data_IF_869874171175
#
_entry.id   IF_869874171175
#
_cell.length_a   1.000
_cell.length_b   1.000
_cell.length_c   1.000
_cell.angle_alpha   90.00
_cell.angle_beta   90.00
_cell.angle_gamma   90.00
#
_symmetry.space_group_name_H-M   'P 1'
#
loop_
_entity.id
_entity.type
_entity.pdbx_description
1 polymer ?
#
# COMPACT_ATOMS: atom_id res chain seq x y z
N UNK A 1 -9.63 25.31 0.59
CA UNK A 1 -8.97 24.64 0.05
C UNK A 1 -8.16 26.14 -0.65
N UNK A 2 -8.57 26.84 -1.42
CA UNK A 2 -7.93 27.82 -2.00
C UNK A 2 -6.87 28.67 -0.77
N UNK A 3 -7.45 28.92 0.22
CA UNK A 3 -7.10 29.74 0.99
C UNK A 3 -6.17 29.07 1.91
N UNK A 4 -6.25 28.05 2.24
CA UNK A 4 -5.30 27.42 2.68
C UNK A 4 -3.57 26.87 2.19
N UNK A 5 -4.13 26.28 0.81
CA UNK A 5 -2.59 26.29 -0.38
C UNK A 5 -1.92 27.78 -0.50
N UNK A 6 -2.79 28.73 -0.36
CA UNK A 6 -2.29 30.35 -0.46
C UNK A 6 -1.55 30.32 1.04
N UNK A 7 -2.02 29.94 2.25
CA UNK A 7 -1.28 29.96 3.30
C UNK A 7 0.22 29.24 3.44
N UNK A 8 0.42 28.51 2.62
CA UNK A 8 1.61 27.83 2.62
C UNK A 8 2.38 28.53 1.87
N UNK A 9 1.81 28.81 0.46
CA UNK A 9 2.35 29.49 -0.09
C UNK A 9 3.03 30.99 -0.05
N UNK A 10 2.66 31.40 1.05
CA UNK A 10 2.75 32.96 1.38
C UNK A 10 3.90 32.63 2.71
N UNK A 11 3.51 31.54 3.59
CA UNK A 11 3.70 31.60 4.99
C UNK A 11 5.46 30.59 4.85
N UNK A 12 5.52 29.75 4.11
CA UNK A 12 6.79 28.61 4.26
C UNK A 12 8.01 29.37 4.31
N UNK A 13 8.15 29.89 3.15
CA UNK A 13 9.54 30.61 3.05
C UNK A 13 10.03 31.31 4.24
N UNK A 14 9.22 31.68 5.48
CA UNK A 14 9.58 32.87 6.43
C UNK A 14 10.04 31.80 7.97
N UNK A 15 9.44 30.59 7.55
CA UNK A 15 10.03 29.52 8.68
C UNK A 15 11.72 29.41 9.07
N UNK A 16 11.72 29.12 10.32
CA UNK A 16 13.15 29.25 10.53
C UNK A 16 13.75 27.85 11.40
N UNK A 17 12.52 26.95 11.36
CA UNK A 17 12.34 25.91 11.73
C UNK A 17 11.37 25.00 12.29
N UNK A 18 11.52 23.81 12.00
CA UNK A 18 10.31 22.68 12.17
C UNK A 18 9.38 22.30 13.37
N UNK A 19 9.65 23.46 14.65
CA UNK A 19 8.97 23.60 15.43
C UNK A 19 7.26 23.67 15.39
N UNK A 20 6.68 23.46 15.71
CA UNK A 20 5.65 23.82 15.80
C UNK A 20 4.68 25.28 16.36
N UNK A 21 4.36 26.23 15.89
CA UNK A 21 4.47 27.11 16.01
C UNK A 21 2.52 27.96 15.68
N UNK A 22 1.59 27.15 15.46
CA UNK A 22 0.13 27.45 14.89
C UNK A 22 0.12 28.28 13.94
N UNK A 23 1.22 28.71 13.30
CA UNK A 23 0.97 29.52 12.24
C UNK A 23 0.15 29.49 10.71
N UNK A 24 -0.34 30.38 9.80
CA UNK A 24 -1.41 29.87 8.49
C UNK A 24 -0.87 28.40 8.29
N UNK A 25 0.07 28.69 7.94
CA UNK A 25 0.99 27.49 6.89
C UNK A 25 0.87 26.42 7.61
N UNK A 26 1.01 26.30 9.20
CA UNK A 26 1.09 24.58 9.74
C UNK A 26 -0.34 24.25 10.50
N UNK A 27 -1.09 25.46 10.58
CA UNK A 27 -2.67 25.22 10.31
C UNK A 27 -2.54 24.26 9.12
N UNK A 28 -2.91 24.97 8.44
CA UNK A 28 -3.10 24.68 6.70
C UNK A 28 -2.29 23.35 5.95
N UNK A 29 -1.50 22.92 6.46
CA UNK A 29 -0.49 21.48 6.73
C UNK A 29 -0.96 20.27 7.44
N UNK A 30 -1.02 20.77 8.43
CA UNK A 30 -1.47 19.61 9.47
C UNK A 30 -2.97 19.87 10.11
N UNK A 31 -3.64 20.69 9.56
CA UNK A 31 -5.00 20.44 10.18
C UNK A 31 -6.31 20.86 8.85
N UNK A 32 -5.88 21.81 8.26
CA UNK A 32 -7.05 22.74 7.15
C UNK A 32 -7.37 21.58 5.89
N UNK A 33 -6.47 21.49 5.56
CA UNK A 33 -5.79 20.40 4.07
C UNK A 33 -6.36 19.09 4.11
N UNK A 34 -5.96 18.48 5.36
CA UNK A 34 -5.91 16.99 5.80
C UNK A 34 -7.56 17.25 5.84
N UNK A 35 -8.56 17.99 6.56
CA UNK A 35 -9.83 18.40 7.03
C UNK A 35 -10.55 18.13 5.49
N UNK A 36 -10.33 18.94 4.89
CA UNK A 36 -10.62 19.11 2.94
C UNK A 36 -10.71 17.90 2.57
N UNK A 37 -9.64 17.14 2.43
CA UNK A 37 -9.41 15.87 1.94
C UNK A 37 -9.85 14.47 2.82
N UNK A 38 -10.15 14.68 4.00
CA UNK A 38 -11.40 13.81 4.54
C UNK A 38 -12.36 13.93 4.22
N UNK A 39 -13.05 15.16 3.98
CA UNK A 39 -14.58 15.34 3.32
C UNK A 39 -14.32 15.27 2.24
N UNK A 40 -13.41 14.75 1.35
CA UNK A 40 -13.69 14.29 -0.05
C UNK A 40 -14.04 12.34 0.08
N UNK A 41 -13.20 12.25 1.06
CA UNK A 41 -12.97 10.94 1.44
C UNK A 41 -13.93 10.34 2.35
N UNK A 42 -15.44 11.43 2.70
CA UNK A 42 -16.21 10.88 3.72
C UNK A 42 -16.36 9.38 4.15
N UNK A 43 -16.80 8.69 3.20
CA UNK A 43 -17.08 6.92 2.79
C UNK A 43 -15.98 6.18 3.52
N UNK A 44 -14.81 6.40 3.29
CA UNK A 44 -13.45 5.91 3.41
C UNK A 44 -12.57 6.40 4.20
N UNK A 45 -12.91 7.70 4.89
CA UNK A 45 -11.67 7.88 5.37
C UNK A 45 -10.87 7.42 6.16
N UNK A 46 -11.61 6.52 6.92
CA UNK A 46 -10.84 5.77 8.02
C UNK A 46 -10.18 4.77 7.18
N UNK A 47 -9.87 4.52 5.77
CA UNK A 47 -9.36 4.11 4.81
C UNK A 47 -7.61 4.19 4.69
N UNK A 48 -7.72 6.00 4.93
CA UNK A 48 -6.50 6.33 4.71
C UNK A 48 -5.87 7.39 5.28
N UNK A 49 -4.33 7.23 5.91
CA UNK A 49 -3.94 8.11 6.85
C UNK A 49 -3.63 9.52 5.78
N UNK A 50 -3.95 10.30 6.57
CA UNK A 50 -3.50 11.74 5.86
C UNK A 50 -2.40 12.47 6.92
N UNK A 51 -1.16 12.76 6.41
CA UNK A 51 -0.21 13.14 7.27
C UNK A 51 0.45 14.45 6.58
N UNK A 52 0.60 15.60 7.07
CA UNK A 52 1.83 16.66 6.75
C UNK A 52 3.02 16.38 7.25
N UNK A 53 3.82 17.49 6.69
CA UNK A 53 5.48 16.92 6.88
C UNK A 53 5.84 18.37 6.12
N UNK A 54 7.11 18.86 6.90
CA UNK A 54 7.32 20.00 7.03
C UNK A 54 9.28 19.64 6.99
N UNK A 55 9.16 18.75 6.95
CA UNK A 55 10.80 17.83 7.49
C UNK A 55 10.82 17.81 8.73
N UNK A 56 11.97 16.84 9.52
CA UNK A 56 12.36 16.16 10.52
C UNK A 56 13.68 16.64 10.67
N UNK A 57 13.76 17.31 11.81
CA UNK A 57 15.12 18.13 12.00
C UNK A 57 15.59 18.96 11.64
N UNK A 58 15.23 18.81 10.11
CA UNK A 58 15.65 20.32 9.42
C UNK A 58 14.67 20.62 8.42
N UNK A 59 13.73 22.10 7.66
CA UNK A 59 12.99 22.30 7.16
C UNK A 59 13.35 21.44 5.85
N UNK A 60 12.54 21.13 5.25
CA UNK A 60 11.82 20.41 3.94
C UNK A 60 11.89 21.84 2.99
N UNK A 61 12.95 21.35 1.81
CA UNK A 61 12.38 22.78 0.43
C UNK A 61 11.18 22.50 0.04
N UNK A 62 10.71 21.28 0.31
CA UNK A 62 9.26 20.49 -0.51
C UNK A 62 8.44 20.29 0.87
N UNK A 63 8.08 21.10 1.64
CA UNK A 63 6.39 20.20 1.69
C UNK A 63 5.51 19.48 1.48
N UNK A 64 4.98 18.94 2.32
CA UNK A 64 3.63 17.54 1.69
C UNK A 64 2.86 17.48 2.37
N UNK A 65 1.70 17.21 2.11
CA UNK A 65 0.55 16.20 2.68
C UNK A 65 0.41 15.31 2.06
N UNK A 66 0.42 13.70 2.55
CA UNK A 66 0.12 12.66 1.67
C UNK A 66 -1.09 12.00 2.44
N UNK A 67 -1.71 11.20 1.37
CA UNK A 67 -2.50 10.48 1.66
C UNK A 67 -2.20 9.07 1.21
N UNK A 68 -2.30 8.26 2.51
CA UNK A 68 -1.94 7.47 2.50
C UNK A 68 -2.60 6.00 2.09
N UNK A 69 -3.53 4.83 1.74
CA UNK A 69 -4.15 3.85 2.25
C UNK A 69 -3.66 3.28 2.63
N UNK A 70 -3.90 2.53 4.09
CA UNK A 70 -3.57 2.21 5.34
C UNK A 70 -3.24 0.31 4.70
N UNK A 71 -3.89 -0.01 3.69
CA UNK A 71 -3.85 -1.26 3.31
C UNK A 71 -2.41 -1.21 2.15
N UNK A 72 -1.98 -0.42 1.88
CA UNK A 72 -1.06 -0.09 0.41
C UNK A 72 0.17 0.22 1.36
N UNK A 73 -0.09 1.05 2.48
CA UNK A 73 1.27 2.38 2.59
C UNK A 73 0.88 2.70 3.84
N UNK A 74 1.75 2.78 4.79
CA UNK A 74 1.31 3.74 5.74
C UNK A 74 2.37 4.67 6.24
N UNK A 75 2.91 4.86 5.25
CA UNK A 75 4.66 5.35 4.95
C UNK A 75 4.96 5.87 4.03
N UNK A 76 5.38 7.55 3.53
CA UNK A 76 5.48 8.08 2.59
C UNK A 76 6.58 7.10 2.15
N UNK A 77 7.26 6.48 2.69
CA UNK A 77 8.77 6.21 1.97
C UNK A 77 8.69 5.12 1.28
N UNK A 78 7.73 4.12 0.94
CA UNK A 78 7.37 2.88 0.46
C UNK A 78 5.92 3.54 -0.87
N UNK A 79 5.87 2.24 -1.94
CA UNK A 79 4.47 2.15 -2.59
C UNK A 79 4.13 3.59 -3.01
N UNK A 80 2.96 3.76 -3.37
CA UNK A 80 2.69 4.60 -4.28
C UNK A 80 1.39 5.16 -3.80
N UNK A 81 1.20 6.43 -3.31
CA UNK A 81 0.17 7.48 -2.85
C UNK A 81 0.15 8.78 -3.30
N UNK A 82 -1.74 9.36 -3.35
CA UNK A 82 -1.57 10.59 -3.89
C UNK A 82 -0.87 12.08 -2.62
N UNK A 83 -0.32 12.95 -3.40
CA UNK A 83 0.29 13.95 -2.20
C UNK A 83 0.38 15.19 -3.00
N UNK A 84 0.60 15.87 -1.76
CA UNK A 84 0.28 17.87 -2.15
C UNK A 84 1.73 18.00 -1.75
N UNK A 85 2.51 18.33 -2.58
CA UNK A 85 3.95 18.59 -3.08
C UNK A 85 3.98 20.00 -3.41
N UNK A 86 4.79 21.41 -2.76
CA UNK A 86 4.73 22.08 -2.44
C UNK A 86 5.76 22.79 -3.14
N UNK A 87 6.45 23.56 -4.44
CA UNK A 87 7.33 23.97 -4.83
C UNK A 87 8.63 24.38 -4.01
N UNK A 88 9.71 24.27 -4.41
CA UNK A 88 10.60 25.02 -3.19
C UNK A 88 11.01 26.38 -2.85
N UNK A 89 10.59 26.92 -3.90
CA UNK A 89 10.03 28.71 -4.35
C UNK A 89 8.88 28.90 -3.86
N UNK A 90 7.77 28.15 -3.71
CA UNK A 90 6.78 28.47 -3.77
C UNK A 90 5.97 28.88 -4.67
N UNK A 91 6.00 28.53 -5.75
CA UNK A 91 5.70 29.47 -7.19
C UNK A 91 4.06 28.85 -7.67
N UNK A 92 4.04 27.26 -6.88
CA UNK A 92 2.78 26.27 -6.78
C UNK A 92 3.13 25.25 -6.19
N UNK A 93 1.98 24.28 -6.51
CA UNK A 93 1.47 22.85 -5.64
C UNK A 93 0.98 22.43 -6.75
N UNK A 94 2.00 20.61 -6.35
CA UNK A 94 1.04 19.73 -7.43
C UNK A 94 0.72 18.78 -6.20
N UNK A 95 -0.50 18.64 -7.14
CA UNK A 95 -1.59 17.81 -6.86
C UNK A 95 -1.24 16.23 -7.96
N UNK A 96 -0.29 15.34 -6.96
CA UNK A 96 0.71 14.25 -7.10
C UNK A 96 0.00 12.69 -7.15
N UNK A 97 -0.32 11.77 -8.03
CA UNK A 97 0.15 10.19 -7.81
C UNK A 97 1.29 10.07 -7.99
N UNK A 98 1.91 10.23 -6.76
CA UNK A 98 3.33 9.69 -6.93
C UNK A 98 4.42 8.41 -6.32
N UNK A 99 5.22 8.53 -5.99
CA UNK A 99 5.67 6.89 -5.32
C UNK A 99 7.05 7.16 -4.76
N UNK A 100 7.07 6.11 -3.38
CA UNK A 100 7.99 6.45 -2.24
C UNK A 100 9.21 6.24 -2.43
N UNK A 101 10.22 7.15 -2.88
CA UNK A 101 11.61 7.40 -3.48
C UNK A 101 12.56 6.77 -2.07
N UNK A 102 12.22 6.80 -1.24
CA UNK A 102 12.86 6.01 -0.14
C UNK A 102 13.39 4.55 -0.16
N UNK A 103 12.39 3.75 -1.25
CA UNK A 103 12.96 2.34 -1.14
C UNK A 103 13.27 2.03 -2.63
N UNK A 104 13.08 3.23 -3.73
CA UNK A 104 14.30 3.17 -4.87
C UNK A 104 15.52 3.38 -4.74
N UNK A 105 15.72 4.90 -3.60
CA UNK A 105 17.23 5.00 -2.94
C UNK A 105 18.04 3.85 -2.20
N UNK A 106 16.72 2.69 -1.51
CA UNK A 106 17.95 2.02 -0.75
C UNK A 106 17.88 0.50 -1.88
N UNK A 107 17.21 0.86 -2.68
CA UNK A 107 17.09 -0.84 -4.01
C UNK A 107 18.16 -0.17 -5.25
N UNK A 108 18.15 0.64 -5.36
CA UNK A 108 19.03 1.31 -6.21
C UNK A 108 20.54 2.04 -6.31
N UNK A 109 20.24 2.47 -5.24
CA UNK A 109 21.48 3.26 -4.42
C UNK A 109 21.91 4.83 -5.38
N UNK A 110 22.70 4.25 -6.53
CA UNK A 110 23.29 5.63 -7.19
C UNK A 110 22.18 6.83 -8.08
N UNK A 111 22.01 7.81 -7.63
CA UNK A 111 21.10 9.35 -7.60
C UNK A 111 20.54 8.71 -9.04
N UNK A 112 21.20 8.46 -10.28
CA UNK A 112 21.26 8.02 -12.11
C UNK A 112 20.39 7.19 -12.13
N UNK A 113 20.38 5.80 -11.68
CA UNK A 113 20.11 4.93 -11.44
C UNK A 113 18.16 5.02 -10.56
N UNK A 114 18.67 5.52 -9.27
CA UNK A 114 16.91 5.62 -8.94
C UNK A 114 15.87 6.82 -9.59
N UNK A 115 16.55 7.70 -10.27
CA UNK A 115 15.95 8.52 -11.28
C UNK A 115 15.55 7.80 -12.39
N UNK A 116 15.70 7.07 -13.02
CA UNK A 116 15.76 6.45 -14.09
C UNK A 116 14.56 5.28 -13.59
N UNK A 117 14.70 4.84 -12.43
CA UNK A 117 13.70 3.57 -12.26
C UNK A 117 12.61 4.03 -12.11
N UNK A 118 12.59 5.08 -11.47
CA UNK A 118 11.12 5.92 -11.02
C UNK A 118 10.75 6.41 -12.28
N UNK A 119 11.20 7.49 -13.17
CA UNK A 119 10.59 7.23 -14.64
C UNK A 119 10.19 6.11 -15.20
N UNK A 120 11.04 5.36 -14.67
CA UNK A 120 10.53 3.65 -15.51
C UNK A 120 9.09 3.03 -15.50
N UNK A 121 9.20 3.02 -13.74
CA UNK A 121 7.80 3.09 -13.28
C UNK A 121 6.90 3.78 -13.02
N UNK A 122 7.40 5.01 -13.21
CA UNK A 122 5.62 6.15 -13.48
C UNK A 122 5.67 5.54 -14.94
N UNK A 123 6.06 5.71 -16.02
CA UNK A 123 5.53 5.23 -17.41
C UNK A 123 4.95 3.60 -17.31
N UNK A 124 5.39 2.73 -16.90
CA UNK A 124 4.97 1.35 -16.50
C UNK A 124 3.16 1.31 -16.03
N UNK A 125 3.61 1.98 -14.81
CA UNK A 125 2.08 2.25 -13.99
C UNK A 125 0.52 3.40 -15.20
N UNK A 126 1.81 4.18 -15.46
CA UNK A 126 0.64 4.90 -16.49
C UNK A 126 -0.20 3.78 -18.05
N UNK A 127 0.97 3.26 -18.53
CA UNK A 127 0.83 1.98 -19.41
C UNK A 127 -0.72 1.26 -18.88
N UNK A 128 -0.52 0.80 -17.89
CA UNK A 128 -1.65 0.09 -17.13
C UNK A 128 -2.83 0.67 -16.92
N UNK A 129 -3.22 1.93 -17.14
CA UNK A 129 -4.70 2.88 -16.83
C UNK A 129 -4.92 3.22 -17.91
N UNK A 130 -6.51 3.21 -18.07
CA UNK A 130 -7.64 3.69 -19.11
C UNK A 130 -6.76 4.62 -19.81
N UNK A 131 -6.88 4.77 -21.04
CA UNK A 131 -6.50 6.87 -22.11
C UNK A 131 -7.83 6.71 -22.57
N UNK A 132 -7.71 7.91 -22.40
CA UNK A 132 -6.74 9.11 -22.20
C UNK A 132 -6.91 9.34 -20.85
N UNK A 133 -5.22 9.95 -20.34
CA UNK A 133 -4.92 10.24 -18.47
C UNK A 133 -5.19 11.70 -18.96
N UNK A 134 -6.04 12.18 -17.88
CA UNK A 134 -5.92 13.69 -17.55
C UNK A 134 -4.50 14.17 -16.62
N UNK A 135 -4.05 15.39 -16.84
CA UNK A 135 -3.29 15.74 -16.14
C UNK A 135 -1.98 15.81 -16.75
N UNK A 136 -0.68 16.15 -15.69
CA UNK A 136 0.64 16.26 -16.13
C UNK A 136 0.85 14.30 -15.77
N UNK A 137 1.53 13.81 -17.03
CA UNK A 137 1.96 12.50 -17.31
C UNK A 137 3.73 12.83 -17.30
N UNK A 138 3.53 13.50 -17.46
CA UNK A 138 5.84 13.72 -17.53
C UNK A 138 6.15 14.07 -16.49
N UNK A 139 7.34 13.72 -15.67
CA UNK A 139 8.52 14.43 -14.79
C UNK A 139 7.43 15.86 -14.35
N UNK A 140 7.47 16.29 -13.45
CA UNK A 140 6.98 17.70 -11.94
C UNK A 140 8.33 18.36 -12.20
N UNK A 141 8.29 19.45 -11.97
CA UNK A 141 9.23 20.50 -11.13
C UNK A 141 9.13 21.01 -10.10
N UNK A 142 9.67 20.60 -8.88
CA UNK A 142 9.11 21.01 -7.39
C UNK A 142 10.67 22.41 -7.41
N UNK A 143 11.37 22.81 -7.89
CA UNK A 143 12.55 23.81 -7.84
C UNK A 143 13.36 23.21 -6.94
N UNK A 144 13.96 21.49 -6.83
CA UNK A 144 14.10 21.55 -5.67
C UNK A 144 15.43 20.80 -6.29
N UNK A 145 16.49 20.99 -5.53
CA UNK A 145 18.27 20.39 -6.24
C UNK A 145 17.76 18.94 -4.98
N UNK A 146 17.31 18.87 -4.04
CA UNK A 146 17.14 17.68 -3.19
C UNK A 146 17.15 16.72 -2.69
N UNK A 147 15.83 16.02 -1.95
CA UNK A 147 14.80 14.94 -2.22
C UNK A 147 13.66 15.04 -3.35
N UNK A 148 13.52 16.62 -3.08
CA UNK A 148 12.17 17.16 -4.64
C UNK A 148 12.45 16.98 -5.63
N UNK A 149 13.68 16.88 -6.14
CA UNK A 149 14.40 16.31 -7.63
C UNK A 149 14.11 14.35 -7.55
N UNK A 150 14.06 13.58 -6.79
CA UNK A 150 13.42 12.69 -7.02
C UNK A 150 11.83 12.56 -6.83
N UNK A 151 11.15 13.16 -6.53
CA UNK A 151 9.94 13.55 -6.41
C UNK A 151 9.35 13.53 -7.90
N UNK A 152 10.02 14.20 -8.86
CA UNK A 152 10.12 15.02 -9.85
C UNK A 152 9.53 13.64 -10.63
N UNK A 153 10.41 12.78 -10.72
CA UNK A 153 11.00 11.84 -11.77
C UNK A 153 9.59 10.37 -11.42
N UNK A 154 9.59 10.20 -9.90
CA UNK A 154 8.27 9.51 -9.47
C UNK A 154 7.05 10.04 -9.79
N UNK A 155 6.53 10.93 -10.45
CA UNK A 155 5.34 11.36 -10.78
C UNK A 155 4.82 10.76 -11.68
N UNK A 156 3.75 10.05 -11.59
CA UNK A 156 2.29 8.66 -12.39
C UNK A 156 1.45 9.84 -12.31
N UNK A 157 0.84 11.01 -12.15
CA UNK A 157 -0.04 11.75 -12.82
C UNK A 157 -0.06 12.65 -12.10
N UNK A 158 -0.52 14.15 -12.47
CA UNK A 158 -0.32 15.11 -11.58
C UNK A 158 -1.56 16.41 -12.26
N UNK A 159 -1.95 17.16 -11.38
CA UNK A 159 -2.58 18.44 -11.11
C UNK A 159 -1.48 19.53 -11.00
N UNK A 160 -1.31 20.80 -11.57
CA UNK A 160 -0.48 21.78 -11.04
C UNK A 160 -1.48 23.13 -10.80
N UNK A 161 -1.20 23.42 -9.53
CA UNK A 161 -2.18 24.74 -9.32
C UNK A 161 -0.95 25.77 -8.80
N UNK A 162 -0.88 26.87 -9.89
CA UNK A 162 0.11 28.23 -9.39
C UNK A 162 -0.18 28.72 -8.42
N UNK A 163 0.80 29.71 -7.91
CA UNK A 163 0.49 30.41 -6.64
C UNK A 163 -0.78 31.84 -7.08
N UNK A 164 -0.62 31.91 -8.15
CA UNK A 164 -1.49 33.46 -8.45
C UNK A 164 -3.07 32.68 -9.14
N UNK A 165 -3.41 31.32 -9.58
CA UNK A 165 -4.51 30.06 -9.65
C UNK A 165 -4.41 29.28 -9.35
N UNK A 166 -4.64 29.17 -8.16
CA UNK A 166 -5.04 28.20 -6.77
C UNK A 166 -6.61 27.88 -7.39
N UNK A 167 -7.08 26.47 -7.10
CA UNK A 167 -8.13 25.87 -7.20
C UNK A 167 -9.02 26.19 -6.75
N UNK A 168 -10.50 25.91 -7.10
CA UNK A 168 -11.47 26.12 -6.13
C UNK A 168 -12.04 24.80 -5.26
N UNK A 169 -12.36 24.71 -4.55
CA UNK A 169 -12.77 23.61 -3.52
C UNK A 169 -13.30 22.67 -3.96
N UNK A 170 -14.18 22.95 -5.49
CA UNK A 170 -14.87 21.75 -6.28
C UNK A 170 -13.58 21.32 -7.43
N UNK A 171 -13.00 22.49 -8.07
CA UNK A 171 -11.74 21.87 -8.70
C UNK A 171 -10.51 20.69 -7.91
N UNK A 172 -9.88 21.17 -6.90
CA UNK A 172 -9.48 20.15 -6.15
C UNK A 172 -10.34 18.95 -5.55
N UNK A 173 -11.17 18.91 -5.97
CA UNK A 173 -12.06 17.55 -5.15
C UNK A 173 -12.33 17.10 -6.52
N UNK A 174 -12.35 17.45 -7.63
CA UNK A 174 -12.69 16.80 -9.31
C UNK A 174 -11.03 16.00 -9.63
N UNK A 175 -10.54 16.83 -9.43
CA UNK A 175 -9.01 16.31 -9.71
C UNK A 175 -8.05 15.48 -8.63
N UNK A 176 -8.55 15.28 -7.79
CA UNK A 176 -8.01 14.72 -6.01
C UNK A 176 -9.01 13.10 -6.60
N UNK A 177 -10.29 13.25 -6.68
CA UNK A 177 -10.80 11.73 -7.26
C UNK A 177 -10.24 11.03 -8.66
N UNK A 178 -10.15 12.09 -9.54
CA UNK A 178 -9.20 11.63 -10.89
C UNK A 178 -8.31 10.64 -10.67
N UNK A 179 -7.43 11.34 -9.78
CA UNK A 179 -6.08 10.28 -9.02
C UNK A 179 -6.36 9.32 -8.12
N UNK A 180 -7.62 9.59 -7.55
CA UNK A 180 -7.88 8.42 -6.59
C UNK A 180 -8.66 6.97 -7.28
N UNK A 181 -9.65 7.40 -8.64
CA UNK A 181 -9.30 6.47 -9.61
C UNK A 181 -8.53 5.62 -10.22
N UNK A 182 -7.39 6.67 -10.83
CA UNK A 182 -5.84 6.06 -10.94
C UNK A 182 -5.50 4.99 -9.89
N UNK A 183 -5.09 5.88 -8.53
CA UNK A 183 -4.93 4.84 -7.44
C UNK A 183 -5.47 3.92 -7.60
N UNK A 184 -6.72 3.87 -7.19
CA UNK A 184 -7.63 2.70 -6.96
C UNK A 184 -7.54 1.44 -8.10
N UNK A 185 -7.42 1.60 -9.57
CA UNK A 185 -7.00 1.21 -10.69
C UNK A 185 -5.60 0.16 -10.12
N UNK A 186 -4.66 1.39 -10.25
CA UNK A 186 -3.09 0.64 -9.99
C UNK A 186 -3.15 -0.46 -8.81
N UNK A 187 -3.61 -0.19 -7.87
CA UNK A 187 -4.15 -1.00 -6.51
C UNK A 187 -4.97 -2.00 -6.47
N UNK A 188 -5.91 -2.45 -7.62
CA UNK A 188 -6.79 -3.31 -7.72
C UNK A 188 -6.18 -4.04 -8.93
N UNK A 189 -5.56 -3.92 -10.18
CA UNK A 189 -4.55 -4.73 -10.96
C UNK A 189 -3.46 -5.48 -10.04
N UNK A 190 -2.83 -4.53 -9.29
CA UNK A 190 -1.90 -4.73 -8.05
C UNK A 190 -2.06 -5.41 -7.11
N UNK A 191 -3.84 -5.61 -6.87
CA UNK A 191 -4.10 -6.32 -5.06
C UNK A 191 -3.74 -7.64 -4.95
N UNK A 192 -3.18 -7.91 -5.97
CA UNK A 192 -2.21 -9.27 -6.02
C UNK A 192 -0.77 -9.17 -6.00
N UNK A 193 -0.27 -7.96 -5.71
CA UNK A 193 0.94 -7.19 -5.03
C UNK A 193 1.37 -6.00 -3.88
N UNK A 194 1.20 -6.46 -2.95
CA UNK A 194 1.68 -5.62 -1.95
C UNK A 194 2.87 -6.39 -2.07
N UNK A 195 3.99 -5.73 -2.89
CA UNK A 195 5.64 -6.31 -2.97
C UNK A 195 5.54 -8.02 -2.41
N UNK A 196 4.94 -8.99 -3.12
CA UNK A 196 4.59 -10.39 -2.27
C UNK A 196 5.69 -10.62 -1.82
N UNK A 197 7.15 -10.30 -2.57
CA UNK A 197 8.25 -10.51 -1.71
C UNK A 197 8.77 -9.80 -0.53
N UNK A 198 8.48 -8.40 -0.34
CA UNK A 198 8.69 -7.66 1.19
C UNK A 198 7.42 -8.15 2.18
N UNK A 199 6.50 -8.89 1.56
CA UNK A 199 5.73 -9.20 2.77
C UNK A 199 6.38 -10.85 3.16
N UNK A 200 7.04 -11.30 2.09
CA UNK A 200 7.35 -12.43 1.94
C UNK A 200 8.41 -12.60 3.23
N UNK A 201 9.58 -11.57 2.96
CA UNK A 201 10.55 -11.37 3.41
C UNK A 201 10.26 -11.05 5.00
N UNK A 202 9.34 -10.23 5.19
CA UNK A 202 8.80 -10.11 6.85
C UNK A 202 8.45 -11.04 7.49
N UNK A 203 7.46 -12.20 6.82
CA UNK A 203 7.22 -13.37 7.14
C UNK A 203 8.64 -14.21 7.88
N UNK A 204 9.53 -14.33 6.72
CA UNK A 204 10.40 -15.20 6.82
C UNK A 204 11.54 -14.64 8.05
N UNK A 205 11.70 -13.16 8.14
CA UNK A 205 12.19 -12.92 9.28
C UNK A 205 11.43 -12.85 10.54
N UNK A 206 9.83 -12.83 10.55
CA UNK A 206 9.04 -13.18 11.83
C UNK A 206 9.19 -14.66 12.37
N UNK A 207 9.63 -15.51 11.40
CA UNK A 207 8.98 -17.24 11.52
C UNK A 207 10.41 -17.56 11.78
N UNK A 208 11.75 -16.61 12.40
CA UNK A 208 12.99 -16.72 12.83
C UNK A 208 12.90 -17.42 14.41
N UNK A 209 11.80 -16.73 14.91
CA UNK A 209 11.63 -16.27 15.84
C UNK A 209 10.17 -17.86 16.89
N UNK A 210 10.18 -18.18 17.85
CA UNK A 210 9.77 -19.32 18.24
C UNK A 210 7.87 -18.47 18.29
N UNK A 211 6.94 -18.20 17.66
CA UNK A 211 5.93 -17.96 17.54
C UNK A 211 4.60 -18.59 18.51
N UNK A 212 4.34 -18.54 19.43
CA UNK A 212 2.54 -19.49 20.14
C UNK A 212 1.48 -18.91 18.96
N UNK A 213 0.65 -20.03 19.59
CA UNK A 213 -0.89 -19.98 18.97
C UNK A 213 -1.58 -18.72 19.70
N UNK A 214 -1.51 -18.46 21.05
CA UNK A 214 -1.37 -17.42 22.03
C UNK A 214 -1.18 -16.15 21.52
N UNK A 215 -0.26 -16.16 20.73
CA UNK A 215 0.50 -14.70 20.22
C UNK A 215 -0.12 -13.99 18.82
N UNK A 216 -1.21 -14.83 18.60
CA UNK A 216 -1.99 -14.27 17.19
C UNK A 216 -3.06 -14.56 17.94
N UNK A 217 -3.88 -12.49 17.71
CA UNK A 217 -5.38 -12.27 17.71
C UNK A 217 -5.87 -12.68 16.82
N UNK A 218 -6.96 -13.53 17.20
CA UNK A 218 -8.40 -13.75 16.38
C UNK A 218 -8.90 -12.90 16.74
N UNK A 219 -9.51 -11.52 16.21
CA UNK A 219 -10.88 -10.89 15.93
C UNK A 219 -11.70 -11.53 15.52
N UNK A 220 -12.86 -11.98 16.99
CA UNK A 220 -13.93 -12.37 16.26
C UNK A 220 -14.56 -11.15 16.20
N UNK A 221 -15.09 -11.05 15.08
CA UNK A 221 -16.55 -9.94 14.60
C UNK A 221 -17.75 -9.84 15.92
N UNK A 222 -17.38 -8.91 16.32
CA UNK A 222 -18.04 -8.54 17.55
C UNK A 222 -19.66 -8.26 16.70
N UNK A 223 -20.61 -8.95 16.83
CA UNK A 223 -22.17 -8.56 16.24
C UNK A 223 -22.58 -7.34 16.66
N UNK A 224 -22.15 -6.39 17.44
CA UNK A 224 -22.66 -5.21 17.74
C UNK A 224 -21.78 -3.86 17.47
N UNK A 225 -21.18 -3.99 16.35
CA UNK A 225 -21.37 -2.21 15.98
C UNK A 225 -20.95 -1.65 14.57
N UNK A 226 -21.60 -1.10 13.84
CA UNK A 226 -21.44 -0.87 12.54
C UNK A 226 -20.61 -0.06 12.26
N UNK A 227 -19.30 -0.75 12.40
CA UNK A 227 -18.09 -0.14 12.33
C UNK A 227 -17.11 -0.96 11.80
N UNK A 228 -16.87 -0.98 10.36
CA UNK A 228 -15.56 -1.87 9.79
C UNK A 228 -14.35 -1.79 10.20
N UNK A 229 -14.11 -3.24 10.79
CA UNK A 229 -12.94 -3.41 12.02
C UNK A 229 -12.40 -4.15 10.82
N UNK A 230 -11.00 -3.22 9.81
CA UNK A 230 -10.12 -2.73 9.57
C UNK A 230 -9.27 -4.62 9.62
N UNK A 231 -9.41 -5.35 8.59
CA UNK A 231 -8.47 -6.86 9.06
C UNK A 231 -6.75 -6.22 8.53
N UNK A 232 -5.89 -5.80 9.65
CA UNK A 232 -4.33 -5.77 9.30
C UNK A 232 -3.88 -6.65 9.21
N UNK A 233 -3.24 -6.99 8.09
CA UNK A 233 -2.51 -8.63 8.18
C UNK A 233 -1.19 -8.64 9.15
N UNK A 234 -1.90 -10.01 10.14
CA UNK A 234 -1.11 -10.38 11.38
C UNK A 234 0.12 -11.15 10.46
N UNK A 235 1.48 -10.34 10.48
CA UNK A 235 2.61 -11.39 10.68
C UNK A 235 2.81 -12.52 11.13
N UNK A 236 2.30 -12.34 12.31
CA UNK A 236 2.41 -13.78 13.13
C UNK A 236 1.67 -15.02 13.02
N UNK A 237 0.81 -14.81 12.72
CA UNK A 237 -0.12 -15.50 11.67
C UNK A 237 0.08 -16.04 10.55
N UNK A 238 1.04 -15.73 9.68
CA UNK A 238 1.70 -16.27 8.70
C UNK A 238 2.99 -16.77 8.89
N UNK A 239 3.41 -16.20 10.07
CA UNK A 239 5.01 -17.13 10.32
C UNK A 239 4.59 -18.29 11.12
N UNK A 240 3.67 -17.81 11.76
CA UNK A 240 3.14 -19.67 12.46
C UNK A 240 2.49 -20.41 11.70
N UNK A 241 1.88 -20.36 10.48
CA UNK A 241 1.58 -21.18 9.59
C UNK A 241 2.54 -21.52 9.16
N UNK A 242 3.80 -20.87 8.42
CA UNK A 242 5.28 -21.80 7.96
C UNK A 242 5.50 -22.79 9.29
N UNK A 243 5.36 -22.51 10.13
CA UNK A 243 6.09 -22.70 11.47
C UNK A 243 5.78 -24.20 11.97
N UNK A 244 4.10 -23.97 11.81
CA UNK A 244 3.37 -25.26 11.64
C UNK A 244 3.09 -26.09 10.63
N UNK A 245 3.64 -25.74 9.25
CA UNK A 245 4.22 -26.64 8.41
C UNK A 245 5.56 -27.14 8.36
N UNK A 246 6.62 -27.26 9.28
CA UNK A 246 7.62 -27.28 9.70
C UNK A 246 8.20 -26.68 8.31
N UNK A 247 8.15 -25.23 7.65
CA UNK A 247 8.59 -25.00 6.65
C UNK A 247 8.88 -25.93 5.36
N UNK A 248 7.70 -26.92 5.36
CA UNK A 248 7.71 -27.66 4.14
C UNK A 248 6.24 -26.95 2.77
N UNK A 249 6.08 -27.07 1.92
CA UNK A 249 5.43 -26.67 0.82
C UNK A 249 4.44 -27.67 1.28
N UNK A 250 2.95 -26.99 1.39
CA UNK A 250 2.13 -28.07 1.77
C UNK A 250 0.94 -28.37 0.29
N UNK A 251 1.53 -28.28 -0.66
CA UNK A 251 1.21 -28.94 -2.02
C UNK A 251 1.51 -30.39 -2.04
N UNK A 252 3.20 -30.34 -2.17
CA UNK A 252 4.31 -31.50 -2.00
C UNK A 252 5.33 -31.32 -0.92
N UNK A 253 5.36 -31.92 0.06
CA UNK A 253 6.23 -31.98 1.32
C UNK A 253 7.70 -31.87 0.91
N UNK A 254 8.00 -32.63 -0.26
CA UNK A 254 9.34 -33.13 -1.35
C UNK A 254 9.75 -31.61 -2.15
N UNK A 255 9.06 -30.69 -2.01
CA UNK A 255 9.65 -29.28 -2.82
C UNK A 255 10.39 -28.82 -1.96
N UNK A 256 11.74 -29.14 -2.10
CA UNK A 256 13.05 -28.40 -1.55
C UNK A 256 13.21 -26.99 -2.10
N UNK A 257 13.94 -26.23 -1.97
CA UNK A 257 14.00 -24.81 -2.80
C UNK A 257 15.31 -24.71 -2.48
N UNK A 258 15.89 -23.44 -1.10
CA UNK A 258 17.11 -23.30 -0.53
C UNK A 258 16.98 -23.15 1.39
N UNK A 259 18.22 -23.52 1.85
CA UNK A 259 18.12 -22.58 3.10
C UNK A 259 18.03 -21.46 2.94
N UNK A 260 17.17 -20.97 3.77
CA UNK A 260 16.61 -19.58 4.47
C UNK A 260 17.59 -18.82 5.28
N UNK A 261 18.63 -17.78 4.99
CA UNK A 261 19.60 -17.72 5.92
C UNK A 261 18.93 -17.19 7.01
N UNK A 262 17.44 -16.57 7.53
CA UNK A 262 17.16 -16.15 8.82
C UNK A 262 16.34 -17.45 9.68
N UNK A 263 15.81 -17.76 8.87
CA UNK A 263 14.92 -19.56 10.00
C UNK A 263 16.11 -20.30 9.90
N UNK A 264 17.23 -20.41 9.18
CA UNK A 264 17.80 -21.66 8.88
C UNK A 264 17.47 -23.28 8.13
N UNK A 265 16.22 -22.75 7.29
CA UNK A 265 15.29 -23.92 7.46
C UNK A 265 14.82 -23.62 5.87
N UNK A 266 14.00 -24.63 5.50
CA UNK A 266 13.48 -24.63 3.55
C UNK A 266 13.04 -23.26 3.31
N UNK A 267 13.26 -22.50 2.34
CA UNK A 267 12.80 -21.03 1.97
C UNK A 267 11.20 -21.67 1.43
N UNK A 268 9.81 -21.16 1.85
CA UNK A 268 8.61 -21.32 1.63
C UNK A 268 8.03 -19.74 1.82
N UNK A 269 6.80 -19.59 1.56
CA UNK A 269 6.08 -18.13 0.96
C UNK A 269 4.47 -18.46 1.98
N UNK A 270 4.20 -17.66 2.54
CA UNK A 270 2.88 -17.87 2.83
C UNK A 270 2.01 -17.41 2.42
N UNK A 271 1.05 -18.00 1.77
CA UNK A 271 -0.37 -17.89 0.92
C UNK A 271 -1.70 -17.65 1.54
N UNK A 272 -2.35 -16.97 1.69
CA UNK A 272 -3.88 -16.54 2.41
C UNK A 272 -4.40 -17.90 0.89
N UNK A 273 -5.32 -18.78 1.13
CA UNK A 273 -5.95 -19.74 0.55
C UNK A 273 -7.36 -19.29 0.40
N UNK A 274 -7.94 -18.60 1.15
CA UNK A 274 -8.82 -17.60 0.67
C UNK A 274 -8.72 -16.29 0.23
N UNK A 275 -8.56 -15.36 -0.24
CA UNK A 275 -7.88 -14.13 -0.95
C UNK A 275 -8.46 -13.32 0.05
N UNK A 276 -7.46 -12.31 1.07
CA UNK A 276 -8.33 -11.48 1.79
C UNK A 276 -9.19 -10.38 1.15
N UNK A 277 -9.09 -9.99 -0.23
CA UNK A 277 -9.83 -9.00 -0.81
C UNK A 277 -11.64 -9.51 -0.91
N UNK A 278 -11.71 -10.82 -0.40
CA UNK A 278 -12.87 -11.21 -0.01
C UNK A 278 -13.38 -11.26 1.50
N UNK A 279 -12.70 -10.76 2.47
CA UNK A 279 -12.82 -10.38 3.87
C UNK A 279 -14.20 -9.84 4.27
N UNK A 280 -15.02 -9.10 3.41
CA UNK A 280 -16.35 -8.13 3.49
C UNK A 280 -17.24 -9.53 3.49
N UNK A 281 -16.82 -10.37 2.83
CA UNK A 281 -17.94 -11.57 2.44
C UNK A 281 -18.30 -12.70 3.53
N UNK A 282 -17.16 -12.46 4.71
CA UNK A 282 -17.09 -13.44 5.79
C UNK A 282 -17.65 -12.28 7.34
N UNK A 283 -17.98 -12.93 8.04
CA UNK A 283 -18.27 -12.61 9.43
C UNK A 283 -17.33 -12.72 10.36
N UNK A 284 -16.21 -14.12 9.92
CA UNK A 284 -14.50 -13.97 10.57
C UNK A 284 -13.63 -13.75 10.04
N UNK A 285 -12.55 -13.39 10.50
CA UNK A 285 -11.22 -13.14 9.92
C UNK A 285 -11.05 -13.92 9.32
N UNK A 286 -10.34 -13.60 7.78
CA UNK A 286 -9.37 -14.37 6.84
C UNK A 286 -8.14 -14.72 7.32
N UNK A 287 -7.38 -13.31 8.34
CA UNK A 287 -6.48 -13.41 8.54
C UNK A 287 -5.90 -13.80 9.09
N UNK A 288 -6.29 -15.56 9.22
CA UNK A 288 -5.76 -16.46 10.43
C UNK A 288 -5.08 -17.52 10.03
N UNK A 289 -4.20 -18.63 10.74
CA UNK A 289 -3.60 -19.65 10.69
C UNK A 289 -4.25 -20.59 9.56
N UNK A 290 -5.38 -21.06 9.70
CA UNK A 290 -6.14 -22.19 9.29
C UNK A 290 -6.72 -21.82 7.64
N UNK A 291 -6.54 -20.54 7.39
CA UNK A 291 -6.45 -20.06 5.91
C UNK A 291 -5.54 -19.61 4.94
N UNK A 292 -4.31 -19.75 5.88
CA UNK A 292 -2.80 -19.22 5.53
C UNK A 292 -2.30 -20.73 5.41
N UNK A 293 -1.55 -20.58 4.01
CA UNK A 293 -0.50 -22.28 3.58
C UNK A 293 0.58 -21.81 3.25
N UNK A 294 1.37 -22.72 4.02
CA UNK A 294 2.84 -22.82 3.50
C UNK A 294 3.32 -23.36 1.95
N UNK A 295 3.53 -22.39 0.94
CA UNK A 295 4.25 -23.09 -0.19
C UNK A 295 5.56 -22.61 -0.49
N UNK A 296 5.88 -23.57 -1.84
CA UNK A 296 7.08 -23.16 -2.22
C UNK A 296 7.27 -21.75 -3.06
N UNK A 297 8.01 -21.01 -3.68
CA UNK A 297 7.39 -19.93 -4.76
C UNK A 297 6.96 -20.22 -5.96
N UNK A 298 7.30 -21.57 -6.66
CA UNK A 298 6.61 -22.20 -7.85
C UNK A 298 5.33 -22.51 -7.52
N UNK A 299 5.11 -23.12 -6.25
CA UNK A 299 3.35 -23.35 -6.01
C UNK A 299 2.63 -21.87 -5.26
N UNK A 300 3.52 -21.12 -4.95
CA UNK A 300 2.78 -19.55 -4.75
C UNK A 300 2.47 -18.88 -5.67
N UNK A 301 3.56 -19.00 -6.90
CA UNK A 301 3.65 -17.92 -8.28
C UNK A 301 2.54 -19.03 -9.27
N UNK A 302 2.27 -20.06 -9.05
CA UNK A 302 0.88 -20.89 -9.93
C UNK A 302 -0.57 -20.37 -9.00
N UNK A 303 -0.71 -20.16 -8.28
CA UNK A 303 -1.60 -19.55 -7.58
C UNK A 303 -2.20 -18.44 -7.72
N UNK A 304 -1.53 -17.12 -8.25
CA UNK A 304 -1.65 -16.37 -8.45
C UNK A 304 -1.26 -15.79 -10.19
N UNK A 305 -0.52 -16.59 -10.50
CA UNK A 305 -0.50 -16.19 -11.82
C UNK A 305 -0.50 -17.25 -13.46
N UNK A 306 -0.62 -18.50 -12.60
CA UNK A 306 -1.30 -19.61 -13.58
C UNK A 306 -2.53 -19.67 -14.09
N UNK A 307 -2.67 -20.36 -15.48
CA UNK A 307 -4.03 -20.66 -15.60
C UNK A 307 -4.99 -21.50 -14.75
N UNK A 308 -6.31 -20.99 -14.56
CA UNK A 308 -7.20 -21.80 -14.19
C UNK A 308 -7.53 -23.15 -13.68
N UNK A 309 -6.80 -23.82 -15.02
CA UNK A 309 -7.12 -25.42 -14.86
C UNK A 309 -5.91 -25.55 -14.60
N UNK A 310 -4.82 -24.92 -14.24
CA UNK A 310 -3.52 -25.03 -13.82
C UNK A 310 -3.40 -25.62 -11.87
N UNK A 311 -4.14 -24.34 -11.51
CA UNK A 311 -4.44 -23.82 -10.11
C UNK A 311 -5.44 -24.94 -9.85
N UNK A 312 -6.52 -25.37 -10.36
CA UNK A 312 -7.30 -25.65 -10.07
C UNK A 312 -7.21 -27.28 -8.81
N UNK A 313 -6.08 -27.74 -9.49
CA UNK A 313 -5.74 -29.22 -8.94
C UNK A 313 -5.07 -28.63 -7.38
N UNK A 314 -4.55 -28.07 -7.57
CA UNK A 314 -3.59 -27.42 -5.98
C UNK A 314 -4.66 -27.09 -5.10
N UNK A 315 -5.48 -26.17 -6.00
CA UNK A 315 -6.36 -25.29 -5.09
C UNK A 315 -7.58 -26.08 -4.11
N UNK A 316 -7.70 -27.01 -5.04
CA UNK A 316 -9.09 -28.26 -4.33
C UNK A 316 -8.08 -28.75 -3.37
N UNK A 317 -7.00 -29.35 -3.35
CA UNK A 317 -5.99 -29.87 -2.80
C UNK A 317 -6.21 -29.28 -1.20
N UNK A 318 -5.05 -28.30 -1.55
CA UNK A 318 -5.10 -27.07 -0.29
C UNK A 318 -6.75 -26.94 0.61
N UNK A 319 -7.63 -26.88 -0.30
CA UNK A 319 -8.92 -26.16 -0.17
C UNK A 319 -9.56 -27.67 1.32
N UNK A 320 -9.36 -29.21 0.38
CA UNK A 320 -9.71 -29.89 1.03
C UNK A 320 -8.75 -30.05 2.50
N UNK A 321 -7.86 -29.74 2.72
CA UNK A 321 -6.87 -29.97 3.92
C UNK A 321 -6.97 -28.98 5.10
N UNK A 322 -7.43 -27.52 4.40
CA UNK A 322 -8.06 -26.84 5.72
C UNK A 322 -9.63 -26.68 5.90
N UNK A 323 -10.68 -27.06 4.84
CA UNK A 323 -12.15 -27.57 4.96
C UNK A 323 -12.18 -27.44 6.47
N UNK A 324 -12.07 -28.43 7.46
CA UNK A 324 -12.74 -28.55 8.65
C UNK A 324 -12.06 -27.84 9.93
N UNK A 325 -10.90 -27.18 9.55
CA UNK A 325 -10.48 -25.65 10.64
C UNK A 325 -11.13 -24.68 9.82
N UNK A 326 -11.41 -24.41 8.47
CA UNK A 326 -12.11 -23.00 8.26
C UNK A 326 -13.62 -22.74 9.04
N UNK A 327 -14.40 -24.22 8.68
CA UNK A 327 -15.64 -24.04 9.11
C UNK A 327 -15.58 -24.13 11.04
N UNK A 328 -14.57 -24.56 11.40
CA UNK A 328 -14.29 -24.45 13.15
C UNK A 328 -14.24 -22.86 13.69
N UNK A 329 -13.62 -21.99 12.73
CA UNK A 329 -13.95 -20.36 12.79
C UNK A 329 -14.76 -19.90 11.77
N UNK A 330 -15.93 -20.74 11.30
CA UNK A 330 -16.98 -19.88 10.97
C UNK A 330 -16.93 -19.44 9.41
N UNK A 331 -15.92 -20.12 8.65
CA UNK A 331 -15.83 -20.21 7.32
C UNK A 331 -16.51 -21.40 6.72
N UNK A 332 -17.76 -20.96 6.43
CA UNK A 332 -18.27 -22.53 5.75
C UNK A 332 -18.18 -22.04 4.05
N UNK A 333 -17.93 -23.22 3.59
CA UNK A 333 -17.68 -22.77 2.07
C UNK A 333 -17.75 -24.74 1.30
N UNK A 334 -18.45 -24.35 -0.04
CA UNK A 334 -18.46 -25.64 -0.81
C UNK A 334 -16.88 -25.26 -1.70
N UNK A 335 -16.43 -26.77 -1.78
CA UNK A 335 -15.33 -26.25 -3.46
C UNK A 335 -15.96 -25.32 -4.02
N UNK A 336 -17.00 -25.36 -5.00
CA UNK A 336 -17.23 -24.31 -6.14
C UNK A 336 -17.41 -22.86 -5.75
N UNK A 337 -17.71 -22.89 -4.36
CA UNK A 337 -17.96 -21.03 -4.07
C UNK A 337 -16.27 -20.75 -3.83
N UNK A 338 -15.49 -21.71 -2.94
CA UNK A 338 -14.07 -21.76 -2.62
C UNK A 338 -12.82 -21.24 -4.44
N UNK A 339 -13.13 -22.41 -5.40
CA UNK A 339 -12.93 -22.04 -6.58
C UNK A 339 -13.43 -21.08 -7.18
N UNK A 340 -14.54 -20.04 -6.94
CA UNK A 340 -14.77 -19.20 -7.23
C UNK A 340 -14.22 -18.09 -7.33
N UNK A 341 -13.39 -17.81 -6.20
CA UNK A 341 -12.90 -16.75 -5.67
C UNK A 341 -10.86 -16.57 -6.91
N UNK A 342 -11.11 -17.68 -7.73
CA UNK A 342 -9.76 -17.66 -8.76
C UNK A 342 -10.04 -18.13 -10.27
N UNK A 343 -11.21 -17.87 -10.34
CA UNK A 343 -11.76 -17.84 -11.85
C UNK A 343 -11.66 -16.39 -12.78
N UNK A 344 -11.21 -15.78 -12.33
CA UNK A 344 -11.10 -13.90 -12.96
C UNK A 344 -9.96 -13.69 -13.52
#
# INVERSE_FOLDING_TARGET
MKQALLDVLKNYLNRTSTKRVSSADEVSIFQTIPSVIREILADRKDEFKIEGSIGQGHLADVPWICVLDKEVTETPQRGIYIVLLFSADMSGVYLSLNQGVTDFRYRFGAKKKVLMELKRSACQLQNELPQPLKGILKPIDLKSKNLGSFYNEGNIQAFYYPRDNLPSKEQFRNDFLVLLSSYNRIIRHKGTEIHEEDFQLQINECASNKIKRSDIVTLKPNKQTSSIQKYRRDLKASAFAIQEAHFCCEVEPTHHTFTAKKTGENYVEAHHLIPLRFQGEFGSSLDIPENIVSLCPNCHKLVHYGVFDDKKTILSELFKKRKNKLIEFGINLSEDEFLDFYKN
#
